data_IF_835155548513
#
_entry.id   IF_835155548513
#
_cell.length_a   1.000
_cell.length_b   1.000
_cell.length_c   1.000
_cell.angle_alpha   90.00
_cell.angle_beta   90.00
_cell.angle_gamma   90.00
#
_symmetry.space_group_name_H-M   'P 1'
#
loop_
_entity.id
_entity.type
_entity.pdbx_description
1 polymer ?
#
# COMPACT_ATOMS: atom_id res chain seq x y z
N UNK A 1 -0.95 19.38 10.30
CA UNK A 1 -0.29 18.74 9.54
C UNK A 1 -1.13 18.93 8.32
N UNK A 2 -1.53 19.84 7.42
CA UNK A 2 -3.26 19.63 6.56
C UNK A 2 -3.04 19.46 5.46
N UNK A 3 -2.05 18.91 4.32
CA UNK A 3 -2.28 18.78 3.06
C UNK A 3 -1.10 17.92 2.81
N UNK A 4 -1.66 16.61 3.48
CA UNK A 4 -1.61 15.28 2.29
C UNK A 4 -2.65 14.75 1.45
N UNK A 5 -1.87 14.77 0.59
CA UNK A 5 -3.58 14.49 -0.64
C UNK A 5 -3.93 12.90 -0.87
N UNK A 6 -4.72 12.86 0.52
CA UNK A 6 -4.30 11.52 0.73
C UNK A 6 -5.74 11.22 -0.22
N UNK A 7 -6.73 11.45 -0.52
CA UNK A 7 -7.84 10.82 -2.11
C UNK A 7 -6.88 11.01 -3.00
N UNK A 8 -6.35 11.95 -3.71
CA UNK A 8 -5.25 11.97 -4.69
C UNK A 8 -4.16 10.91 -4.58
N UNK A 9 -3.88 10.75 -3.58
CA UNK A 9 -2.65 9.44 -3.38
C UNK A 9 -3.18 8.06 -3.58
N UNK A 10 -4.63 7.91 -2.74
CA UNK A 10 -5.82 6.95 -3.03
C UNK A 10 -5.97 6.37 -4.26
N UNK A 11 -6.43 7.71 -5.41
CA UNK A 11 -7.34 7.31 -6.96
C UNK A 11 -5.90 6.87 -7.81
N UNK A 12 -4.80 7.61 -7.33
CA UNK A 12 -3.46 7.46 -8.28
C UNK A 12 -3.04 5.96 -8.02
N UNK A 13 -3.22 5.70 -6.48
CA UNK A 13 -2.36 4.36 -6.43
C UNK A 13 -3.94 3.63 -6.71
N UNK A 14 -4.64 3.28 -6.45
CA UNK A 14 -5.78 2.65 -6.98
C UNK A 14 -6.33 2.04 -8.64
N UNK A 15 -5.76 3.20 -9.33
CA UNK A 15 -5.69 3.29 -10.51
C UNK A 15 -4.33 2.84 -11.16
N UNK A 16 -3.13 2.77 -10.71
CA UNK A 16 -2.03 2.30 -10.99
C UNK A 16 -1.97 0.52 -10.25
N UNK A 17 -2.76 0.45 -9.27
CA UNK A 17 -2.73 -1.21 -8.79
C UNK A 17 -3.67 -2.01 -10.04
N UNK A 18 -4.96 -1.02 -10.10
CA UNK A 18 -5.89 -1.94 -11.34
C UNK A 18 -5.58 -1.81 -12.38
N UNK A 19 -4.25 -1.35 -12.80
CA UNK A 19 -3.77 -1.22 -14.41
C UNK A 19 -2.48 -2.82 -14.35
N UNK A 20 -2.70 -3.16 -13.02
CA UNK A 20 -1.29 -4.59 -13.45
C UNK A 20 -2.43 -5.51 -12.17
N UNK A 21 -3.17 -4.91 -11.63
CA UNK A 21 -3.25 -6.30 -11.05
C UNK A 21 -5.02 -6.53 -11.54
N UNK A 22 -5.18 -7.69 -12.58
CA UNK A 22 -5.73 -8.81 -13.17
C UNK A 22 -7.51 -8.66 -11.91
N UNK A 23 -8.64 -8.03 -12.15
CA UNK A 23 -9.58 -8.26 -11.79
C UNK A 23 -10.45 -9.26 -11.75
N UNK A 24 -9.80 -10.42 -10.98
CA UNK A 24 -10.50 -11.52 -11.16
C UNK A 24 -11.46 -12.21 -9.72
N UNK A 25 -12.08 -12.70 -9.99
CA UNK A 25 -13.17 -13.24 -9.01
C UNK A 25 -12.76 -13.89 -7.77
N UNK A 26 -11.16 -14.14 -7.32
CA UNK A 26 -10.53 -15.27 -7.29
C UNK A 26 -9.50 -14.70 -6.11
N UNK A 27 -9.74 -13.17 -5.46
CA UNK A 27 -9.27 -12.59 -4.59
C UNK A 27 -9.73 -13.16 -2.78
N UNK A 28 -9.33 -13.98 -2.10
CA UNK A 28 -10.15 -14.71 -0.77
C UNK A 28 -9.77 -13.95 0.23
N UNK A 29 -8.91 -13.13 0.57
CA UNK A 29 -8.16 -12.75 1.82
C UNK A 29 -7.97 -11.12 1.19
N UNK A 30 -7.76 -10.76 -0.15
CA UNK A 30 -7.47 -9.24 -0.49
C UNK A 30 -8.46 -8.36 -0.72
N UNK A 31 -8.34 -7.28 -0.65
CA UNK A 31 -9.84 -6.18 -1.04
C UNK A 31 -8.59 -5.29 -1.72
N UNK A 32 -9.10 -4.46 -2.62
CA UNK A 32 -8.17 -3.10 -3.26
C UNK A 32 -9.34 -2.08 -3.26
N UNK A 33 -8.88 -1.12 -2.55
CA UNK A 33 -9.87 -0.10 -2.28
C UNK A 33 -10.89 0.10 -1.02
N UNK A 34 -10.71 -0.88 -0.48
CA UNK A 34 -11.69 -1.29 0.81
C UNK A 34 -10.99 -1.88 2.28
N UNK A 35 -11.76 -2.19 3.29
CA UNK A 35 -11.09 -3.03 4.30
C UNK A 35 -11.96 -3.92 4.67
N UNK A 36 -11.33 -4.77 5.22
CA UNK A 36 -11.62 -5.73 6.05
C UNK A 36 -12.38 -5.42 7.42
N UNK A 37 -13.62 -5.43 7.90
CA UNK A 37 -14.07 -4.92 9.38
C UNK A 37 -13.06 -5.28 10.18
N UNK A 38 -12.33 -6.57 10.35
CA UNK A 38 -11.89 -7.33 11.26
C UNK A 38 -10.32 -6.43 11.38
N UNK A 39 -10.07 -6.42 10.10
CA UNK A 39 -8.64 -5.37 9.93
C UNK A 39 -8.67 -3.80 10.28
N UNK A 40 -10.11 -3.72 10.29
CA UNK A 40 -10.13 -1.78 10.21
C UNK A 40 -10.25 -1.70 11.46
N UNK A 41 -11.22 -2.65 12.98
CA UNK A 41 -11.46 -2.52 13.75
C UNK A 41 -9.99 -2.22 14.66
N UNK A 42 -9.30 -3.07 14.05
CA UNK A 42 -7.83 -3.34 14.74
C UNK A 42 -6.95 -2.09 14.31
N UNK A 43 -7.40 -1.14 13.50
CA UNK A 43 -6.14 -0.57 13.12
C UNK A 43 -6.68 1.00 13.40
N UNK A 44 -5.96 1.86 14.29
CA UNK A 44 -6.41 3.28 14.87
C UNK A 44 -5.96 4.39 13.40
N UNK A 45 -6.92 4.18 12.65
CA UNK A 45 -6.46 5.31 11.48
C UNK A 45 -6.47 6.59 12.10
N UNK A 46 -5.73 7.02 11.59
CA UNK A 46 -5.60 8.53 11.55
C UNK A 46 -6.57 9.44 10.97
N UNK A 47 -7.18 10.51 11.07
CA UNK A 47 -8.33 11.58 10.43
C UNK A 47 -8.43 11.60 8.60
N UNK A 48 -8.48 11.41 7.96
CA UNK A 48 -8.11 11.38 6.49
C UNK A 48 -7.43 10.88 5.75
N UNK A 49 -6.77 9.75 6.86
CA UNK A 49 -5.89 8.77 6.11
C UNK A 49 -7.02 7.70 5.43
N UNK A 50 -6.28 7.03 4.39
CA UNK A 50 -7.39 5.97 3.31
C UNK A 50 -6.75 4.67 3.24
N UNK A 51 -7.65 3.40 3.20
CA UNK A 51 -7.01 2.37 2.52
C UNK A 51 -6.67 2.00 1.61
N UNK A 52 -5.95 1.45 0.89
CA UNK A 52 -5.73 1.09 -0.64
C UNK A 52 -5.61 -0.35 -0.65
N UNK A 53 -4.88 -1.22 0.40
CA UNK A 53 -5.16 -2.93 0.24
C UNK A 53 -5.38 -3.00 1.72
N UNK A 54 -6.22 -3.88 1.72
CA UNK A 54 -6.44 -4.63 2.99
C UNK A 54 -6.44 -6.45 2.47
N UNK A 55 -5.46 -6.70 3.83
CA UNK A 55 -5.57 -8.31 3.47
C UNK A 55 -6.12 -8.77 5.55
N UNK A 56 -6.79 -9.86 5.12
CA UNK A 56 -7.19 -10.53 6.53
C UNK A 56 -7.63 -11.70 6.52
N UNK A 57 -6.89 -13.11 7.28
CA UNK A 57 -6.98 -14.05 6.80
C UNK A 57 -7.41 -14.34 8.62
N UNK A 58 -6.75 -13.88 9.81
CA UNK A 58 -6.79 -14.15 11.08
C UNK A 58 -6.48 -12.94 12.32
N UNK A 59 -6.99 -13.02 13.45
CA UNK A 59 -6.40 -11.82 13.86
C UNK A 59 -4.93 -11.72 14.04
N UNK A 60 -3.94 -12.23 14.23
CA UNK A 60 -2.57 -12.74 13.64
C UNK A 60 -2.05 -12.63 12.12
N UNK A 61 -2.79 -12.47 11.13
CA UNK A 61 -2.17 -12.54 10.41
C UNK A 61 -3.30 -11.16 9.09
N UNK A 62 -2.86 -10.51 9.38
CA UNK A 62 -3.49 -9.19 8.81
C UNK A 62 -2.55 -7.74 8.33
N UNK A 63 -3.18 -7.27 7.47
CA UNK A 63 -2.39 -5.83 7.00
C UNK A 63 -3.54 -4.90 6.56
N UNK A 64 -3.19 -3.66 6.71
CA UNK A 64 -3.39 -2.57 5.78
C UNK A 64 -2.40 -1.58 4.75
N UNK A 65 -2.62 -1.42 3.92
CA UNK A 65 -2.08 -0.88 3.13
C UNK A 65 -2.42 0.64 2.94
N UNK A 66 -2.31 2.05 3.36
CA UNK A 66 -2.96 3.07 3.67
C UNK A 66 -2.60 4.06 2.58
N UNK A 67 -2.88 5.54 2.50
CA UNK A 67 -1.99 6.23 2.14
C UNK A 67 -1.05 7.09 2.81
N UNK A 68 -0.83 6.46 3.94
CA UNK A 68 -0.02 7.04 5.38
C UNK A 68 0.98 6.15 5.71
N UNK A 69 0.63 4.91 6.14
CA UNK A 69 0.96 3.81 6.74
C UNK A 69 1.25 2.16 6.25
N UNK A 70 1.79 1.32 6.75
CA UNK A 70 1.75 0.47 7.13
C UNK A 70 0.84 -0.04 8.38
N UNK A 71 0.62 -1.05 8.52
CA UNK A 71 -0.58 -1.39 9.90
C UNK A 71 -1.10 -2.68 9.69
N UNK A 72 -0.33 -3.93 10.28
CA UNK A 72 -0.48 -5.36 10.26
C UNK A 72 -0.04 -6.25 11.47
N UNK A 73 -0.48 -7.52 11.49
CA UNK A 73 0.14 -8.15 12.41
C UNK A 73 0.70 -9.32 11.64
N UNK A 74 1.82 -10.26 12.10
CA UNK A 74 2.00 -11.62 11.73
C UNK A 74 2.90 -12.57 12.60
N UNK A 75 1.99 -13.20 13.21
CA UNK A 75 2.93 -14.34 13.85
C UNK A 75 2.99 -13.84 14.95
N UNK A 76 2.47 -13.11 16.02
CA UNK A 76 2.49 -12.11 17.09
C UNK A 76 3.28 -10.57 17.21
N UNK A 77 3.82 -10.53 15.95
CA UNK A 77 4.89 -9.49 15.86
C UNK A 77 3.62 -8.35 14.83
N UNK A 78 3.41 -7.32 15.63
CA UNK A 78 2.73 -5.87 14.57
C UNK A 78 3.87 -5.23 13.96
N UNK A 79 3.30 -4.62 13.29
CA UNK A 79 4.20 -3.21 12.57
C UNK A 79 3.20 -2.64 12.61
N UNK A 80 3.55 -0.98 12.27
CA UNK A 80 3.08 0.08 12.44
C UNK A 80 3.96 0.98 11.54
N UNK A 81 4.15 1.21 10.71
CA UNK A 81 5.05 2.29 10.00
C UNK A 81 4.53 3.41 8.67
N UNK A 82 5.17 4.39 9.08
CA UNK A 82 5.19 5.03 7.30
C UNK A 82 5.46 4.72 6.37
N UNK A 83 4.51 5.24 5.32
CA UNK A 83 4.59 3.92 3.96
C UNK A 83 6.10 4.44 3.35
N UNK A 84 6.32 5.81 3.76
CA UNK A 84 7.97 6.91 2.98
C UNK A 84 8.98 5.90 4.03
N UNK A 85 8.92 5.15 5.18
CA UNK A 85 9.56 4.68 5.40
C UNK A 85 10.25 3.08 5.33
N UNK A 86 9.17 2.55 4.55
CA UNK A 86 9.37 1.60 3.73
C UNK A 86 10.83 1.73 2.49
N UNK A 87 12.19 1.28 2.90
CA UNK A 87 12.62 1.44 1.99
C UNK A 87 12.55 0.05 0.66
N UNK A 88 12.54 -1.11 1.11
CA UNK A 88 12.72 -2.27 0.57
C UNK A 88 11.63 -3.23 0.80
N UNK A 89 11.13 -3.74 -0.55
CA UNK A 89 10.73 -5.21 -0.49
C UNK A 89 10.67 -6.50 -0.69
N UNK A 90 10.55 -7.50 0.12
CA UNK A 90 11.07 -8.61 -0.72
C UNK A 90 9.71 -9.37 -0.46
N UNK A 91 8.88 -10.06 -1.85
CA UNK A 91 8.08 -10.84 -1.87
C UNK A 91 8.37 -12.14 -2.06
N UNK A 92 8.06 -12.97 -1.32
CA UNK A 92 8.85 -14.91 -1.55
C UNK A 92 8.34 -15.10 -2.86
N UNK A 93 8.38 -16.66 -3.41
CA UNK A 93 7.31 -16.82 -4.42
C UNK A 93 6.44 -17.30 -4.29
N UNK A 94 5.50 -15.73 -5.37
CA UNK A 94 4.26 -15.52 -5.09
C UNK A 94 3.57 -16.28 -6.42
N UNK A 95 4.55 -16.67 -7.35
CA UNK A 95 3.81 -17.41 -8.39
C UNK A 95 3.58 -19.19 -8.02
N UNK A 96 3.53 -19.36 -6.87
CA UNK A 96 2.73 -21.22 -6.73
C UNK A 96 2.18 -21.19 -7.48
N UNK A 97 3.15 -22.57 -8.79
CA UNK A 97 2.58 -23.54 -9.37
C UNK A 97 0.94 -22.83 -9.90
N UNK A 98 0.46 -21.82 -9.90
CA UNK A 98 -0.70 -21.56 -10.47
C UNK A 98 -1.58 -21.95 -9.39
N UNK A 99 -1.61 -22.17 -8.73
CA UNK A 99 -2.70 -22.15 -7.22
C UNK A 99 -2.28 -20.98 -6.38
N UNK A 100 -3.32 -20.72 -5.71
CA UNK A 100 -4.43 -19.46 -4.63
C UNK A 100 -3.25 -20.37 -3.70
N UNK A 101 -2.76 -19.39 -2.92
CA UNK A 101 -2.09 -19.71 -1.23
C UNK A 101 -1.93 -18.41 -0.31
N UNK A 102 -1.23 -18.72 0.59
CA UNK A 102 -0.18 -17.73 1.42
C UNK A 102 1.28 -17.85 1.15
N UNK A 103 1.41 -16.54 1.43
CA UNK A 103 2.94 -15.76 1.36
C UNK A 103 3.10 -15.11 2.26
N UNK A 104 5.00 -14.82 2.73
CA UNK A 104 5.37 -13.61 3.43
C UNK A 104 5.83 -12.55 2.51
N UNK A 105 5.63 -11.61 3.01
CA UNK A 105 6.72 -10.29 2.52
C UNK A 105 7.14 -9.74 3.37
N UNK A 106 8.46 -9.63 2.85
CA UNK A 106 9.34 -8.78 4.20
C UNK A 106 9.91 -7.41 3.72
N UNK A 107 9.56 -6.04 4.81
CA UNK A 107 9.59 -4.98 4.09
C UNK A 107 10.94 -4.99 5.48
N UNK A 108 11.78 -3.49 4.50
CA UNK A 108 13.16 -3.32 4.90
C UNK A 108 12.30 -1.78 5.66
N UNK A 109 12.81 -1.38 7.11
CA UNK A 109 12.22 -0.01 7.17
C UNK A 109 13.07 1.16 7.25
N UNK A 110 13.16 2.12 7.66
CA UNK A 110 13.98 3.21 7.60
C UNK A 110 14.78 2.53 9.25
N UNK A 111 16.26 2.64 9.91
CA UNK A 111 16.80 2.51 10.62
C UNK A 111 17.16 1.18 10.93
N UNK A 112 17.44 0.34 9.64
CA UNK A 112 17.54 -1.35 10.25
C UNK A 112 16.33 -2.28 10.67
N UNK A 113 15.29 -1.92 10.96
CA UNK A 113 14.05 -2.62 11.26
C UNK A 113 13.54 -3.32 10.42
N UNK A 114 13.08 -4.68 10.79
CA UNK A 114 12.48 -5.35 8.90
C UNK A 114 10.97 -5.99 9.94
N UNK A 115 9.78 -5.54 9.13
CA UNK A 115 8.74 -6.04 9.27
C UNK A 115 8.18 -7.18 8.21
N UNK A 116 7.38 -8.14 8.80
CA UNK A 116 7.27 -9.46 8.27
C UNK A 116 5.51 -9.39 8.24
N UNK A 117 5.07 -9.64 6.86
CA UNK A 117 3.89 -9.66 6.37
C UNK A 117 3.01 -10.46 6.09
N UNK A 118 2.21 -11.37 5.85
CA UNK A 118 1.54 -12.84 5.34
C UNK A 118 0.70 -11.84 4.40
N UNK A 119 0.89 -12.51 3.00
CA UNK A 119 -0.68 -12.24 1.68
C UNK A 119 -0.67 -13.35 0.88
N UNK A 120 -1.74 -13.11 0.20
CA UNK A 120 -2.30 -14.05 -0.37
C UNK A 120 -1.74 -13.88 -1.74
N UNK A 121 -1.09 -15.05 -2.13
CA UNK A 121 -0.40 -15.04 -3.62
C UNK A 121 -1.02 -15.52 -4.79
N UNK A 122 -0.49 -15.20 -6.06
CA UNK A 122 -0.92 -15.20 -7.13
C UNK A 122 -1.18 -13.86 -7.69
N UNK A 123 -2.12 -13.91 -8.62
CA UNK A 123 -3.16 -12.91 -8.78
C UNK A 123 -2.91 -11.76 -7.97
N UNK A 124 -3.25 -12.28 -6.65
CA UNK A 124 -3.83 -11.31 -5.38
C UNK A 124 -2.33 -10.19 -5.30
N UNK A 125 -1.39 -11.23 -4.86
CA UNK A 125 -0.41 -10.41 -4.76
C UNK A 125 0.32 -9.07 -5.36
N UNK A 126 -0.41 -9.12 -6.76
CA UNK A 126 -0.59 -7.99 -7.34
C UNK A 126 -0.57 -6.61 -6.37
N UNK A 127 -1.74 -6.95 -5.68
CA UNK A 127 -2.02 -5.64 -4.77
C UNK A 127 -1.12 -5.12 -3.85
N UNK A 128 -0.18 -5.64 -3.14
CA UNK A 128 0.36 -5.42 -2.47
C UNK A 128 2.06 -5.06 -2.66
N UNK A 129 2.32 -5.83 -4.24
CA UNK A 129 3.46 -5.55 -5.00
C UNK A 129 2.87 -4.29 -5.51
N UNK A 130 2.09 -3.84 -6.23
CA UNK A 130 2.19 -2.53 -6.78
C UNK A 130 1.52 -1.72 -5.93
N UNK A 131 1.15 -1.57 -4.76
CA UNK A 131 1.04 -0.65 -4.04
C UNK A 131 2.43 -0.19 -3.96
N UNK A 132 3.37 -1.19 -3.22
CA UNK A 132 4.53 -0.40 -2.87
C UNK A 132 5.59 -0.11 -3.92
N UNK A 133 5.45 -0.61 -5.33
CA UNK A 133 5.90 0.20 -6.36
C UNK A 133 5.66 1.28 -6.86
N UNK A 134 4.04 1.75 -6.33
CA UNK A 134 3.76 2.89 -6.06
C UNK A 134 4.54 3.83 -5.72
N UNK A 135 4.28 3.95 -4.68
CA UNK A 135 5.49 4.59 -3.63
C UNK A 135 6.97 4.60 -3.89
N UNK A 136 7.57 3.91 -4.78
CA UNK A 136 8.95 4.05 -5.45
C UNK A 136 8.79 4.19 -6.30
N UNK A 137 7.75 4.42 -7.26
CA UNK A 137 8.04 4.95 -8.75
C UNK A 137 7.03 6.30 -9.16
N UNK A 138 5.65 6.30 -8.68
CA UNK A 138 4.60 7.12 -8.97
C UNK A 138 4.63 8.23 -7.89
N UNK A 139 4.87 7.84 -6.46
CA UNK A 139 4.68 8.96 -5.68
C UNK A 139 5.82 10.15 -5.42
N UNK A 140 6.99 9.89 -6.22
CA UNK A 140 8.08 11.04 -6.33
C UNK A 140 7.74 12.20 -7.45
N UNK A 141 7.25 11.72 -8.41
CA UNK A 141 6.46 12.05 -9.54
C UNK A 141 5.41 12.97 -9.15
N UNK A 142 4.58 12.45 -8.18
CA UNK A 142 3.03 13.24 -7.77
C UNK A 142 3.83 14.12 -6.88
N UNK A 143 4.29 13.81 -6.19
CA UNK A 143 5.25 14.74 -4.47
C UNK A 143 5.52 16.18 -5.32
N UNK A 144 6.71 15.82 -6.84
CA UNK A 144 7.80 16.79 -6.89
C UNK A 144 6.04 18.22 -7.75
N UNK A 145 5.36 17.37 -9.10
CA UNK A 145 3.80 18.28 -9.27
C UNK A 145 3.86 18.74 -7.92
N UNK A 146 3.24 18.36 -6.49
CA UNK A 146 2.56 19.07 -6.29
C UNK A 146 3.39 20.40 -5.24
N UNK A 147 4.98 19.67 -5.25
CA UNK A 147 5.55 20.87 -4.38
C UNK A 147 5.89 22.08 -5.69
N UNK A 148 5.52 22.08 -6.94
CA UNK A 148 6.17 23.15 -7.63
C UNK A 148 4.73 24.03 -7.66
N UNK A 149 4.89 25.33 -7.18
CA UNK A 149 3.77 26.46 -7.24
C UNK A 149 3.74 26.78 -9.29
N UNK A 150 2.97 26.84 -9.81
CA UNK A 150 2.96 27.10 -11.26
C UNK A 150 3.22 28.55 -10.76
N UNK A 151 4.71 28.77 -11.10
CA UNK A 151 6.10 30.21 -11.28
C UNK A 151 6.18 29.92 -13.17
N UNK A 152 5.02 30.63 -13.67
CA UNK A 152 5.03 30.85 -15.07
C UNK A 152 3.76 30.79 -15.18
N UNK A 153 3.08 32.41 -15.09
CA UNK A 153 2.13 33.30 -16.55
C UNK A 153 1.88 34.58 -16.07
N UNK A 154 3.47 35.18 -15.08
CA UNK A 154 2.87 36.93 -15.17
C UNK A 154 4.58 36.92 -15.42
N UNK A 155 4.53 37.61 -16.93
CA UNK A 155 6.03 38.09 -17.31
C UNK A 155 5.61 38.28 -19.04
N UNK A 156 4.75 39.20 -19.58
CA UNK A 156 5.02 39.73 -20.69
C UNK A 156 3.79 40.72 -20.80
N UNK A 157 3.15 42.24 -20.12
CA UNK A 157 3.15 43.18 -20.62
C UNK A 157 4.03 44.09 -20.94
N UNK A 158 4.27 44.82 -21.86
CA UNK A 158 4.33 45.89 -22.87
C UNK A 158 3.44 45.92 -24.39
#
# INVERSE_FOLDING_TARGET
>A
MDNWPDAKIRSTALWYIGKHAISTPEYRYTLVGDAHPEALARAALQPGELVIVSFFLAADGWFLLTTRRVLGAYAGREVAAATLDVRDTWFGDFKTGGRVGLGVMWLRLAGSDEAVLQYETWRASMAPIYYFRYWAIKYPVLDQLAAEPRAAADGGGV
#
